data_IF_363581462352
#
_entry.id   IF_363581462352
#
_cell.length_a   1.000
_cell.length_b   1.000
_cell.length_c   1.000
_cell.angle_alpha   90.00
_cell.angle_beta   90.00
_cell.angle_gamma   90.00
#
_symmetry.space_group_name_H-M   'P 1'
#
loop_
_entity.id
_entity.type
_entity.pdbx_description
1 polymer ?
#
# COMPACT_ATOMS: atom_id res chain seq x y z
N UNK A 1 3.04 -19.88 1.01
CA UNK A 1 3.28 -18.52 -0.19
C UNK A 1 4.65 -17.92 -0.16
N UNK A 2 5.44 -17.65 -1.38
CA UNK A 2 6.65 -17.26 -0.91
C UNK A 2 6.53 -15.63 -1.72
N UNK A 3 6.71 -14.30 -1.03
CA UNK A 3 6.64 -13.31 -1.19
C UNK A 3 7.78 -12.74 -2.47
N UNK A 4 6.98 -12.76 -3.59
CA UNK A 4 8.26 -12.07 -4.67
C UNK A 4 8.75 -10.33 -5.15
N UNK A 5 10.17 -10.66 -4.49
CA UNK A 5 10.41 -8.89 -4.50
C UNK A 5 9.97 -8.63 -6.51
N UNK A 6 9.52 -7.23 -6.10
CA UNK A 6 9.08 -6.48 -7.26
C UNK A 6 11.12 -6.13 -7.73
N UNK A 7 11.09 -5.62 -9.20
CA UNK A 7 12.86 -5.32 -10.06
C UNK A 7 13.82 -4.26 -9.09
N UNK A 8 14.50 -3.94 -9.29
CA UNK A 8 15.50 -2.84 -8.83
C UNK A 8 15.28 -1.69 -9.36
N UNK A 9 14.46 -1.42 -9.98
CA UNK A 9 14.16 -0.29 -10.53
C UNK A 9 13.13 0.59 -9.87
N UNK A 10 13.04 0.40 -8.58
CA UNK A 10 12.66 0.92 -7.36
C UNK A 10 13.35 1.81 -6.96
N UNK A 11 12.70 3.15 -6.19
CA UNK A 11 13.71 4.01 -5.46
C UNK A 11 14.81 3.47 -4.24
N UNK A 12 15.95 3.96 -4.20
CA UNK A 12 16.83 3.48 -3.48
C UNK A 12 16.45 3.27 -1.88
N UNK A 13 16.81 2.02 -1.34
CA UNK A 13 16.04 2.09 0.12
C UNK A 13 14.61 1.29 0.41
N UNK A 14 13.90 1.45 -0.79
CA UNK A 14 12.55 1.21 -0.84
C UNK A 14 12.43 -0.55 -1.37
N UNK A 15 11.70 -1.45 -0.75
CA UNK A 15 11.76 -3.19 -1.56
C UNK A 15 10.09 -3.05 -1.26
N UNK A 16 9.31 -3.62 -2.66
CA UNK A 16 8.11 -3.81 -2.61
C UNK A 16 8.02 -5.55 -3.22
N UNK A 17 7.23 -5.86 -2.25
CA UNK A 17 7.25 -7.51 -2.51
C UNK A 17 5.74 -7.75 -2.87
N UNK A 18 5.24 -8.49 -4.34
CA UNK A 18 3.95 -9.27 -4.08
C UNK A 18 4.10 -10.53 -4.03
N UNK A 19 2.88 -10.73 -3.47
CA UNK A 19 2.59 -12.09 -2.92
C UNK A 19 1.10 -12.63 -3.81
N UNK A 20 1.28 -13.96 -4.76
CA UNK A 20 0.08 -14.66 -5.10
C UNK A 20 -0.90 -15.66 -3.42
N UNK A 21 -2.20 -15.05 -3.95
CA UNK A 21 -2.58 -15.60 -2.49
C UNK A 21 -3.45 -17.12 -2.97
N UNK A 22 -3.54 -18.09 -2.50
CA UNK A 22 -4.56 -18.69 -2.80
C UNK A 22 -5.45 -19.14 -1.70
N UNK A 23 -6.98 -18.26 -2.49
CA UNK A 23 -7.69 -17.84 -1.37
C UNK A 23 -8.35 -19.29 -0.86
N UNK A 24 -8.73 -20.26 -1.79
CA UNK A 24 -8.88 -21.63 -1.22
C UNK A 24 -8.36 -22.30 -0.42
N UNK A 25 -6.79 -22.02 -0.58
CA UNK A 25 -5.99 -22.99 0.74
C UNK A 25 -6.41 -22.77 2.20
N UNK A 26 -6.29 -23.85 3.37
CA UNK A 26 -6.70 -23.71 4.39
C UNK A 26 -5.48 -22.90 5.34
N UNK A 27 -5.88 -22.18 6.12
CA UNK A 27 -5.01 -21.91 6.83
C UNK A 27 -4.01 -22.74 7.75
N UNK A 28 -2.61 -22.78 7.83
CA UNK A 28 -1.59 -23.79 8.73
C UNK A 28 -1.66 -23.19 10.12
N UNK A 29 -1.32 -24.39 11.06
CA UNK A 29 -0.80 -23.76 12.30
C UNK A 29 -0.03 -23.19 12.60
N UNK A 30 1.27 -23.60 11.68
CA UNK A 30 2.24 -22.57 11.25
C UNK A 30 1.73 -21.25 11.02
N UNK A 31 0.92 -20.95 10.12
CA UNK A 31 0.32 -19.66 10.18
C UNK A 31 -0.21 -18.83 11.45
N UNK A 32 -1.06 -19.50 11.60
CA UNK A 32 -1.99 -19.02 13.21
C UNK A 32 -0.49 -18.73 14.23
N UNK A 33 0.66 -19.64 14.48
CA UNK A 33 1.37 -19.59 15.20
C UNK A 33 2.15 -18.53 15.07
N UNK A 34 2.40 -17.59 14.00
CA UNK A 34 3.47 -16.76 13.68
C UNK A 34 2.16 -14.87 13.79
N UNK A 35 0.77 -15.02 13.88
CA UNK A 35 -0.35 -13.68 14.85
C UNK A 35 0.27 -13.44 15.76
N UNK A 36 -0.06 -12.41 16.39
CA UNK A 36 -0.28 -12.10 17.99
C UNK A 36 -1.75 -12.21 18.35
N UNK A 37 -2.10 -12.39 19.26
CA UNK A 37 -3.39 -12.67 19.91
C UNK A 37 -4.56 -11.57 19.19
N UNK A 38 -3.95 -10.32 19.06
CA UNK A 38 -5.23 -9.82 18.06
C UNK A 38 -4.93 -9.95 16.99
N UNK A 39 -4.30 -10.35 16.66
CA UNK A 39 -4.57 -10.65 14.91
C UNK A 39 -4.69 -11.88 14.84
N UNK A 40 -5.18 -12.67 15.48
CA UNK A 40 -5.43 -14.34 15.63
C UNK A 40 -7.46 -13.52 15.56
N UNK A 41 -7.68 -13.08 17.37
CA UNK A 41 -8.78 -12.78 17.21
C UNK A 41 -9.51 -11.94 15.61
N UNK A 42 -8.77 -10.38 15.41
CA UNK A 42 -9.65 -10.27 14.27
C UNK A 42 -9.31 -10.91 12.95
N UNK A 43 -8.39 -11.89 12.82
CA UNK A 43 -8.75 -13.16 11.77
C UNK A 43 -9.98 -13.96 11.77
N UNK A 44 -10.05 -14.40 13.41
CA UNK A 44 -11.50 -15.02 13.46
C UNK A 44 -12.75 -14.40 13.15
N UNK A 45 -12.58 -12.88 12.90
CA UNK A 45 -13.96 -11.97 12.70
C UNK A 45 -14.54 -11.93 11.16
N UNK A 46 -13.40 -12.24 10.34
CA UNK A 46 -13.76 -12.67 9.14
C UNK A 46 -14.18 -13.90 8.41
N UNK A 47 -15.83 -13.11 8.12
CA UNK A 47 -17.00 -14.08 7.66
C UNK A 47 -16.87 -14.91 6.66
N UNK A 48 -15.70 -14.65 5.59
CA UNK A 48 -15.42 -14.91 4.77
C UNK A 48 -13.98 -15.77 4.61
N UNK A 49 -13.77 -16.79 4.40
CA UNK A 49 -12.91 -17.47 3.87
C UNK A 49 -11.55 -17.12 3.03
N UNK A 50 -11.83 -16.40 1.99
CA UNK A 50 -11.05 -15.43 1.08
C UNK A 50 -10.28 -14.23 2.27
N UNK A 51 -11.20 -13.62 3.01
CA UNK A 51 -10.71 -12.48 3.66
C UNK A 51 -10.13 -12.65 4.21
N UNK A 52 -10.63 -13.93 5.01
CA UNK A 52 -9.33 -14.58 6.02
C UNK A 52 -8.03 -14.74 5.62
N UNK A 53 -8.34 -15.37 4.73
CA UNK A 53 -6.76 -16.23 3.97
C UNK A 53 -6.11 -14.66 3.62
N UNK A 54 -6.83 -13.90 2.78
CA UNK A 54 -6.03 -12.51 2.53
C UNK A 54 -5.32 -11.57 3.96
N UNK A 55 -6.35 -11.77 4.54
CA UNK A 55 -5.12 -11.10 6.10
C UNK A 55 -4.72 -11.64 6.83
N UNK A 56 -4.62 -13.40 6.90
CA UNK A 56 -3.62 -14.07 7.36
C UNK A 56 -2.25 -13.91 6.55
N UNK A 57 -2.76 -14.07 5.75
CA UNK A 57 -1.26 -14.49 4.88
C UNK A 57 -0.56 -13.49 4.49
N UNK A 58 -1.01 -12.11 4.25
CA UNK A 58 -0.07 -10.73 4.23
C UNK A 58 0.51 -10.59 5.36
N UNK A 59 -0.33 -11.20 6.60
CA UNK A 59 0.00 -10.48 8.07
C UNK A 59 1.33 -11.24 7.92
N UNK A 60 1.05 -12.76 8.31
CA UNK A 60 2.21 -13.69 8.09
C UNK A 60 3.39 -13.17 7.29
N UNK A 61 3.46 -13.23 5.66
CA UNK A 61 4.18 -12.24 4.97
C UNK A 61 4.97 -11.11 5.63
N UNK A 62 4.19 -10.43 6.09
CA UNK A 62 4.66 -8.85 6.24
C UNK A 62 5.66 -9.24 7.92
N UNK A 63 4.98 -9.86 9.03
CA UNK A 63 5.93 -10.03 10.17
C UNK A 63 7.03 -11.09 9.52
N UNK A 64 7.45 -11.73 8.48
CA UNK A 64 8.60 -12.93 7.85
C UNK A 64 9.61 -11.77 7.87
N UNK A 65 8.91 -10.71 6.68
CA UNK A 65 10.00 -9.79 5.91
C UNK A 65 10.52 -8.98 6.98
N UNK A 66 9.61 -8.50 7.64
CA UNK A 66 9.89 -7.36 9.04
C UNK A 66 10.89 -8.29 10.01
N UNK A 67 10.49 -9.49 10.25
CA UNK A 67 11.57 -10.43 11.10
C UNK A 67 13.05 -10.30 10.66
N UNK A 68 12.70 -10.66 9.32
CA UNK A 68 13.87 -10.55 8.73
C UNK A 68 15.03 -9.30 8.64
N UNK A 69 14.44 -8.67 8.43
CA UNK A 69 14.60 -7.05 8.18
C UNK A 69 15.40 -6.79 9.27
N UNK A 70 14.79 -6.70 10.61
CA UNK A 70 15.34 -6.36 11.98
C UNK A 70 16.10 -7.10 12.90
N UNK A 71 16.20 -8.52 12.10
CA UNK A 71 17.04 -9.70 12.74
C UNK A 71 16.15 -10.09 14.10
N UNK A 72 14.85 -10.23 14.02
CA UNK A 72 14.40 -10.69 15.24
C UNK A 72 12.86 -11.89 14.53
N UNK A 73 12.47 -12.06 15.66
CA UNK A 73 11.67 -13.31 15.50
C UNK A 73 10.32 -12.89 15.24
N UNK A 74 9.87 -13.30 13.92
CA UNK A 74 8.19 -12.38 13.98
C UNK A 74 7.69 -12.42 14.22
N UNK A 75 6.91 -13.40 15.45
CA UNK A 75 6.52 -13.16 16.73
C UNK A 75 6.15 -12.18 17.71
N UNK A 76 7.37 -11.66 17.65
CA UNK A 76 7.44 -10.83 18.56
C UNK A 76 7.03 -9.53 18.66
N UNK A 77 6.99 -9.09 16.86
CA UNK A 77 6.74 -7.84 16.64
C UNK A 77 5.56 -7.94 17.05
N UNK A 78 5.27 -6.25 17.60
CA UNK A 78 4.16 -5.50 18.01
C UNK A 78 3.98 -4.54 16.82
N UNK A 79 2.68 -4.62 16.72
CA UNK A 79 2.24 -2.95 15.29
C UNK A 79 1.26 -2.24 16.49
N UNK A 80 1.10 -0.57 16.25
CA UNK A 80 0.60 0.26 16.44
C UNK A 80 -0.28 1.14 15.63
N UNK A 81 -1.35 1.54 15.50
CA UNK A 81 -2.07 2.37 14.50
C UNK A 81 -2.23 3.67 14.85
N UNK A 82 -2.19 4.60 13.65
CA UNK A 82 -2.28 6.12 14.26
C UNK A 82 -4.09 6.21 13.71
N UNK A 83 -4.14 7.33 14.40
CA UNK A 83 -5.61 7.73 14.08
C UNK A 83 -6.67 7.63 12.96
N UNK A 84 -5.85 7.20 12.25
CA UNK A 84 -6.78 6.81 10.06
C UNK A 84 -6.34 5.04 10.49
N UNK A 85 -6.05 4.80 11.20
CA UNK A 85 -5.36 3.14 11.37
C UNK A 85 -4.38 2.49 10.23
N UNK A 86 -3.25 3.51 9.85
CA UNK A 86 -2.55 2.72 9.25
C UNK A 86 -1.22 2.20 10.62
N UNK A 87 -0.91 1.01 10.18
CA UNK A 87 0.31 0.51 11.53
C UNK A 87 1.19 1.30 11.05
N UNK A 88 2.31 0.84 12.62
CA UNK A 88 3.68 0.60 12.32
C UNK A 88 4.32 0.27 13.67
N UNK A 89 5.36 0.38 13.63
CA UNK A 89 5.81 -0.69 14.58
C UNK A 89 5.86 0.02 16.02
N UNK A 90 5.62 -0.78 16.87
CA UNK A 90 5.72 -0.13 18.24
C UNK A 90 7.35 -0.06 18.41
N UNK A 91 7.36 0.76 19.13
CA UNK A 91 8.80 1.84 19.19
C UNK A 91 9.77 0.70 19.73
N UNK A 92 9.28 -0.16 21.00
CA UNK A 92 10.55 -1.11 21.37
C UNK A 92 11.00 -2.29 20.87
N UNK A 93 10.42 -2.59 19.08
CA UNK A 93 10.12 -3.24 17.83
C UNK A 93 10.91 -2.64 16.75
N UNK A 94 11.14 -1.05 16.66
CA UNK A 94 11.52 -0.37 15.94
C UNK A 94 13.42 -0.59 15.84
N UNK A 95 14.01 0.17 14.86
CA UNK A 95 15.28 0.14 14.43
C UNK A 95 15.17 1.22 14.77
N UNK A 96 16.55 1.93 14.41
CA UNK A 96 17.20 3.09 14.42
C UNK A 96 17.57 3.06 13.38
N UNK A 97 17.88 4.30 12.09
CA UNK A 97 16.14 4.90 12.06
C UNK A 97 15.79 3.41 11.70
N UNK A 98 13.91 3.64 11.98
CA UNK A 98 12.92 3.26 11.89
C UNK A 98 12.79 2.49 10.65
N UNK A 99 11.83 1.46 10.56
CA UNK A 99 11.55 0.72 9.27
C UNK A 99 10.09 1.39 9.11
N UNK A 100 9.75 2.46 8.21
CA UNK A 100 8.31 2.02 7.49
C UNK A 100 7.90 0.96 6.47
N UNK A 101 6.67 0.54 6.90
CA UNK A 101 5.92 -0.14 5.83
C UNK A 101 5.07 -0.08 5.50
N UNK A 102 4.28 -0.48 4.18
CA UNK A 102 2.82 -0.42 3.77
C UNK A 102 2.16 -1.48 3.35
N UNK A 103 0.79 -1.92 3.50
CA UNK A 103 0.08 -3.45 2.67
C UNK A 103 -0.62 -3.02 1.96
N UNK A 104 -1.26 -3.41 1.07
CA UNK A 104 -2.44 -3.32 0.19
C UNK A 104 -2.56 -4.82 -0.01
N UNK A 105 -3.81 -5.36 -0.39
CA UNK A 105 -4.54 -6.36 -1.31
C UNK A 105 -5.76 -6.28 -1.96
N UNK A 106 -5.44 -7.08 -3.00
CA UNK A 106 -6.75 -6.98 -3.61
C UNK A 106 -7.16 -8.17 -4.83
N UNK A 107 -8.48 -8.99 -4.44
CA UNK A 107 -8.30 -10.59 -5.45
C UNK A 107 -7.65 -11.19 -4.57
N UNK A 108 -6.72 -11.70 -5.59
CA UNK A 108 -5.75 -12.82 -5.18
C UNK A 108 -4.33 -12.43 -5.23
N UNK A 109 -4.12 -11.21 -4.75
CA UNK A 109 -2.82 -10.60 -4.59
C UNK A 109 -2.59 -9.68 -3.54
N UNK A 110 -1.89 -9.24 -2.87
CA UNK A 110 -1.20 -8.20 -1.88
C UNK A 110 0.05 -7.85 -2.40
N UNK A 111 0.20 -6.23 -1.98
CA UNK A 111 1.67 -6.04 -2.02
C UNK A 111 2.25 -5.45 -0.53
N UNK A 112 3.57 -6.01 -0.72
CA UNK A 112 4.10 -5.24 1.01
C UNK A 112 5.05 -4.53 0.56
N UNK A 113 5.43 -2.93 0.76
CA UNK A 113 6.69 -2.18 0.74
C UNK A 113 6.80 -1.96 1.97
N UNK A 114 8.24 -1.81 2.02
CA UNK A 114 9.13 -1.91 3.31
C UNK A 114 10.49 -0.73 2.94
N UNK A 115 10.67 0.02 3.75
CA UNK A 115 11.38 1.13 3.29
C UNK A 115 12.52 1.72 4.97
N UNK A 116 13.63 2.02 4.53
CA UNK A 116 14.59 2.85 5.80
C UNK A 116 14.53 3.86 5.83
N UNK A 117 13.91 4.79 4.66
CA UNK A 117 14.59 6.10 4.41
C UNK A 117 13.52 6.61 4.75
N UNK A 118 11.74 6.31 4.02
CA UNK A 118 10.62 7.27 4.22
C UNK A 118 9.56 6.91 4.09
N UNK A 119 8.48 7.59 5.20
CA UNK A 119 7.12 6.86 4.92
C UNK A 119 7.09 6.50 3.53
N UNK A 120 6.36 5.26 2.97
CA UNK A 120 5.58 4.30 2.29
C UNK A 120 4.58 4.37 1.94
N UNK A 121 3.83 4.21 0.89
CA UNK A 121 2.43 4.04 0.69
C UNK A 121 2.40 3.18 -0.83
N UNK A 122 1.68 1.92 -0.37
CA UNK A 122 1.58 1.13 -1.50
C UNK A 122 -0.05 0.68 -2.13
N UNK A 123 -0.49 0.43 -3.02
CA UNK A 123 -1.83 0.01 -3.37
C UNK A 123 -1.81 -0.76 -4.50
N UNK A 124 -2.77 -1.62 -4.46
CA UNK A 124 -3.32 -2.78 -5.55
C UNK A 124 -4.95 -3.17 -5.83
N UNK A 125 -5.53 -3.05 -7.12
CA UNK A 125 -6.25 -2.92 -7.24
C UNK A 125 -6.99 -3.82 -8.50
N UNK A 126 -8.01 -4.68 -8.29
CA UNK A 126 -8.40 -5.02 -9.30
C UNK A 126 -9.84 -4.47 -10.13
N UNK A 127 -9.09 -4.68 -11.74
CA UNK A 127 -10.02 -4.20 -12.27
C UNK A 127 -11.37 -5.33 -12.87
N UNK A 128 -12.38 -4.82 -11.66
CA UNK A 128 -13.59 -5.47 -12.13
C UNK A 128 -14.43 -4.46 -12.81
N UNK A 129 -15.08 -5.31 -14.21
CA UNK A 129 -15.52 -4.95 -15.12
C UNK A 129 -17.50 -4.36 -14.38
N UNK A 130 -17.49 -4.95 -13.56
CA UNK A 130 -18.87 -4.70 -12.79
C UNK A 130 -19.05 -3.60 -12.09
N UNK A 131 -17.78 -3.19 -11.87
CA UNK A 131 -17.84 -1.76 -10.96
C UNK A 131 -18.19 -0.36 -11.48
N UNK A 132 -18.99 0.18 -10.90
CA UNK A 132 -19.33 1.44 -11.25
C UNK A 132 -18.62 2.77 -11.41
N UNK A 133 -17.69 2.65 -12.22
CA UNK A 133 -16.60 3.53 -12.51
C UNK A 133 -16.85 5.01 -12.52
N UNK A 134 -18.35 5.09 -13.04
CA UNK A 134 -18.73 6.64 -13.26
C UNK A 134 -18.83 7.45 -11.62
N UNK A 135 -19.61 6.58 -11.34
CA UNK A 135 -20.23 7.19 -10.00
C UNK A 135 -19.18 7.08 -9.40
N UNK A 136 -17.94 5.93 -8.95
CA UNK A 136 -16.18 6.37 -8.36
C UNK A 136 -16.02 7.62 -8.67
N UNK A 137 -16.28 7.72 -9.89
CA UNK A 137 -15.07 8.76 -10.99
C UNK A 137 -15.48 10.28 -10.18
N UNK A 138 -16.81 10.12 -9.96
CA UNK A 138 -17.66 11.54 -9.29
C UNK A 138 -17.15 11.81 -8.17
N UNK A 139 -16.67 10.78 -7.09
CA UNK A 139 -16.47 10.90 -5.74
C UNK A 139 -14.80 11.10 -5.52
N UNK A 140 -14.24 9.97 -6.48
CA UNK A 140 -12.77 10.31 -6.24
C UNK A 140 -11.93 11.04 -7.01
N UNK A 141 -12.11 11.58 -8.54
CA UNK A 141 -11.59 12.61 -9.26
C UNK A 141 -11.56 13.89 -8.33
N UNK A 142 -10.48 14.43 -8.95
CA UNK A 142 -10.45 16.03 -8.47
C UNK A 142 -11.12 16.79 -9.60
N UNK A 143 -11.30 18.56 -9.70
CA UNK A 143 -12.03 19.22 -10.45
C UNK A 143 -11.26 19.03 -11.60
N UNK A 144 -9.54 19.10 -11.32
CA UNK A 144 -8.23 19.12 -12.02
C UNK A 144 -8.45 17.85 -13.08
N UNK A 145 -8.77 16.80 -12.79
CA UNK A 145 -8.98 15.65 -13.13
C UNK A 145 -9.76 15.27 -14.17
N UNK A 146 -10.61 15.80 -14.27
CA UNK A 146 -12.31 15.51 -14.80
C UNK A 146 -11.98 16.92 -15.95
N UNK A 147 -11.07 17.68 -15.72
CA UNK A 147 -10.62 18.60 -17.11
C UNK A 147 -9.04 18.20 -18.02
N UNK A 148 -8.54 17.19 -17.53
CA UNK A 148 -7.37 16.49 -18.18
C UNK A 148 -8.02 16.33 -19.59
N UNK A 149 -6.81 16.76 -20.68
CA UNK A 149 -7.05 15.79 -22.28
C UNK A 149 -6.36 14.65 -21.88
N UNK A 150 -7.20 14.00 -22.92
CA UNK A 150 -7.18 12.65 -22.71
C UNK A 150 -5.07 12.01 -22.63
N UNK A 151 -4.85 12.78 -23.51
CA UNK A 151 -3.03 12.49 -23.50
C UNK A 151 -2.04 12.26 -21.96
N UNK A 152 -2.93 13.19 -20.77
CA UNK A 152 -2.86 12.84 -19.48
C UNK A 152 -3.47 12.17 -19.06
N UNK A 153 -5.13 11.78 -18.93
CA UNK A 153 -5.92 10.61 -18.46
C UNK A 153 -4.79 9.65 -17.97
N UNK A 154 -5.03 8.59 -17.34
CA UNK A 154 -4.78 7.62 -16.58
C UNK A 154 -6.00 6.89 -16.90
N UNK A 155 -5.88 5.37 -16.54
CA UNK A 155 -7.11 4.53 -16.42
C UNK A 155 -7.73 5.14 -14.86
N UNK A 156 -8.50 4.53 -14.85
CA UNK A 156 -9.46 5.15 -13.12
C UNK A 156 -8.85 4.30 -12.07
N UNK A 157 -8.70 2.78 -12.48
CA UNK A 157 -7.92 2.33 -11.45
C UNK A 157 -6.39 2.60 -10.90
N UNK A 158 -5.80 3.03 -12.27
CA UNK A 158 -4.11 3.61 -12.00
C UNK A 158 -4.28 4.99 -11.51
N UNK A 159 -5.26 5.73 -11.50
CA UNK A 159 -5.56 7.01 -10.36
C UNK A 159 -6.12 6.64 -9.09
N UNK A 160 -7.04 5.53 -9.14
CA UNK A 160 -7.58 5.11 -7.51
C UNK A 160 -6.29 4.60 -6.85
N UNK A 161 -5.68 3.79 -7.52
CA UNK A 161 -4.27 3.07 -6.18
C UNK A 161 -3.15 4.18 -6.37
N UNK A 162 -3.36 5.23 -7.64
CA UNK A 162 -2.07 6.40 -6.97
C UNK A 162 -2.83 7.01 -6.04
N UNK A 163 -3.50 7.25 -5.69
CA UNK A 163 -4.16 8.58 -4.62
C UNK A 163 -4.21 7.42 -3.55
N UNK A 164 -4.74 6.65 -3.42
CA UNK A 164 -4.72 5.74 -2.47
C UNK A 164 -3.12 5.32 -1.79
N UNK A 165 -1.57 5.22 -2.25
CA UNK A 165 -0.83 4.90 -2.44
C UNK A 165 -0.30 6.33 -1.98
N UNK A 166 -0.69 7.19 -2.10
CA UNK A 166 -0.05 8.95 -1.74
C UNK A 166 -0.77 8.94 -0.53
N UNK A 167 -2.12 8.87 -0.25
CA UNK A 167 -2.75 9.28 1.16
C UNK A 167 -2.02 7.99 2.06
N UNK A 168 -1.62 6.56 1.86
CA UNK A 168 -1.15 6.02 2.62
C UNK A 168 0.32 6.36 2.58
N UNK A 169 0.86 6.76 1.90
CA UNK A 169 2.40 7.34 2.26
C UNK A 169 2.38 8.73 3.50
N UNK A 170 1.64 9.24 3.32
CA UNK A 170 0.94 10.65 3.81
C UNK A 170 0.57 10.04 5.62
N UNK A 171 -0.14 8.96 5.48
CA UNK A 171 -0.48 8.18 6.94
C UNK A 171 -2.17 9.20 6.78
N UNK A 172 -2.84 9.23 6.14
CA UNK A 172 -4.26 9.73 5.79
C UNK A 172 -5.11 8.70 5.72
N UNK A 173 -6.03 8.60 6.13
CA UNK A 173 -7.78 8.40 5.92
C UNK A 173 -7.51 8.41 4.47
N UNK A 174 -8.24 7.12 3.85
CA UNK A 174 -8.45 7.66 2.07
C UNK A 174 -9.55 8.11 1.70
N UNK A 175 -10.49 7.95 2.31
CA UNK A 175 -12.00 8.35 1.52
C UNK A 175 -12.38 10.04 1.39
N UNK A 176 -11.59 10.47 2.48
CA UNK A 176 -11.83 12.30 3.04
C UNK A 176 -11.18 13.33 1.60
N UNK A 177 -10.22 11.99 1.69
CA UNK A 177 -8.86 12.95 0.71
C UNK A 177 -8.98 12.99 -0.47
N UNK A 178 -9.45 12.28 -1.63
CA UNK A 178 -8.96 11.56 -2.84
C UNK A 178 -9.68 13.00 -3.51
N UNK A 179 -10.08 13.39 -3.45
CA UNK A 179 -10.51 14.86 -4.29
C UNK A 179 -9.42 16.32 -4.24
N UNK A 180 -8.96 16.07 -3.35
CA UNK A 180 -7.52 17.20 -3.05
C UNK A 180 -6.26 16.59 -3.82
N UNK A 181 -6.16 15.32 -3.77
CA UNK A 181 -5.41 15.16 -4.86
C UNK A 181 -5.42 15.05 -6.31
N UNK A 182 -4.77 15.42 -7.41
CA UNK A 182 -4.64 15.26 -8.61
C UNK A 182 -3.54 14.24 -8.95
N UNK A 183 -3.73 12.94 -10.02
CA UNK A 183 -2.57 12.31 -10.74
C UNK A 183 -2.90 12.76 -11.82
N UNK A 184 -1.59 12.41 -12.68
CA UNK A 184 -1.39 12.52 -13.68
C UNK A 184 -0.29 11.77 -14.73
N UNK A 185 -0.56 11.82 -15.93
CA UNK A 185 0.30 10.63 -16.71
C UNK A 185 1.55 11.80 -16.89
N UNK A 186 2.57 11.21 -16.71
CA UNK A 186 3.92 11.68 -17.01
C UNK A 186 4.44 11.95 -18.49
N UNK A 187 5.11 12.99 -19.20
CA UNK A 187 4.69 12.45 -20.54
C UNK A 187 6.08 11.27 -20.90
N UNK A 188 5.84 10.15 -22.20
CA UNK A 188 7.05 8.85 -22.23
C UNK A 188 8.25 8.78 -21.53
N UNK A 189 8.88 9.94 -21.87
CA UNK A 189 10.42 10.19 -21.27
C UNK A 189 10.47 9.79 -19.44
N UNK A 190 9.54 9.82 -19.18
CA UNK A 190 9.53 9.40 -17.39
C UNK A 190 8.94 8.46 -17.01
N UNK A 191 8.28 7.59 -17.91
CA UNK A 191 8.19 6.25 -17.51
C UNK A 191 7.54 5.85 -17.22
N UNK A 192 7.09 5.25 -15.92
CA UNK A 192 5.97 4.81 -15.05
C UNK A 192 5.79 5.78 -13.69
N UNK A 193 6.35 6.99 -13.61
CA UNK A 193 5.96 7.98 -12.82
C UNK A 193 4.89 8.89 -13.06
N UNK A 194 4.10 9.46 -11.96
CA UNK A 194 2.89 10.09 -11.81
C UNK A 194 3.10 11.42 -11.50
N UNK A 195 2.94 12.98 -11.80
CA UNK A 195 2.79 13.82 -11.25
C UNK A 195 1.80 13.78 -10.76
N UNK A 196 2.06 14.42 -9.31
CA UNK A 196 1.45 14.59 -8.02
C UNK A 196 0.87 15.47 -7.52
N UNK A 197 -0.21 16.27 -7.50
CA UNK A 197 -0.12 17.52 -7.06
C UNK A 197 -1.75 17.84 -6.24
N UNK A 198 -1.29 18.54 -5.20
CA UNK A 198 -2.41 18.85 -4.09
C UNK A 198 -2.61 20.46 -4.00
N UNK A 199 -3.64 21.16 -4.20
CA UNK A 199 -4.08 22.09 -4.18
C UNK A 199 -4.51 22.75 -2.50
N UNK A 200 -4.27 23.53 -1.97
CA UNK A 200 -4.41 24.10 -0.59
C UNK A 200 -3.96 23.15 0.66
N UNK A 201 -3.67 22.21 0.63
CA UNK A 201 -3.21 21.63 1.55
C UNK A 201 -1.37 21.70 2.01
N UNK A 202 -1.18 21.60 2.83
CA UNK A 202 0.22 21.86 3.47
C UNK A 202 0.87 20.55 3.39
N UNK A 203 0.92 19.63 2.50
CA UNK A 203 1.00 18.18 2.48
C UNK A 203 2.43 18.52 2.43
N UNK A 204 3.40 17.26 2.80
CA UNK A 204 4.71 16.94 2.52
C UNK A 204 5.08 16.37 1.25
N UNK A 205 6.23 16.70 0.15
CA UNK A 205 5.97 16.34 -0.88
C UNK A 205 5.82 14.65 -1.20
N UNK A 206 5.29 14.17 -1.99
CA UNK A 206 5.30 12.64 -2.75
C UNK A 206 5.39 12.26 -3.57
N UNK A 207 6.09 11.70 -3.90
CA UNK A 207 6.53 10.69 -5.33
C UNK A 207 5.99 9.39 -5.02
N UNK A 208 5.57 9.26 -6.86
CA UNK A 208 4.67 7.65 -7.30
C UNK A 208 4.60 7.49 -8.36
N UNK A 209 4.83 6.29 -8.38
CA UNK A 209 4.97 5.40 -9.50
C UNK A 209 4.25 4.08 -9.85
N UNK A 210 4.12 4.16 -11.49
CA UNK A 210 3.21 2.37 -11.49
C UNK A 210 3.90 1.29 -10.99
N UNK A 211 3.58 0.32 -10.45
CA UNK A 211 4.09 -0.81 -10.51
C UNK A 211 4.07 -2.03 -11.49
N UNK A 212 4.62 -2.57 -11.52
CA UNK A 212 4.30 -4.15 -12.52
C UNK A 212 3.05 -5.07 -11.91
N UNK A 213 2.53 -5.36 -12.44
CA UNK A 213 1.39 -5.91 -11.85
C UNK A 213 0.45 -7.34 -12.34
N UNK A 214 0.12 -7.89 -12.18
CA UNK A 214 -0.69 -8.91 -12.59
C UNK A 214 -1.83 -8.70 -13.42
N UNK A 215 -2.14 -9.78 -14.40
CA UNK A 215 -2.88 -9.41 -15.63
C UNK A 215 -4.32 -8.79 -15.09
N UNK A 216 -5.04 -8.03 -15.29
CA UNK A 216 -6.40 -7.24 -14.68
C UNK A 216 -6.06 -6.46 -13.04
N UNK A 217 -4.76 -6.11 -12.90
CA UNK A 217 -5.04 -5.19 -11.50
C UNK A 217 -3.90 -4.40 -11.94
N UNK A 218 -4.45 -2.85 -11.48
CA UNK A 218 -3.64 -1.30 -11.45
C UNK A 218 -3.01 -1.63 -10.10
N UNK A 219 -1.58 -1.54 -10.37
CA UNK A 219 -0.59 -0.97 -8.53
C UNK A 219 0.11 0.17 -8.56
N UNK A 220 0.59 0.61 -7.50
CA UNK A 220 0.75 1.79 -7.72
C UNK A 220 2.11 1.86 -6.16
N UNK A 221 3.19 2.49 -5.86
CA UNK A 221 4.46 2.70 -4.77
C UNK A 221 4.18 4.54 -4.76
N UNK A 222 3.73 5.20 -3.56
CA UNK A 222 4.23 6.06 -3.25
C UNK A 222 5.35 6.18 -1.68
N UNK A 223 5.76 7.09 -2.08
CA UNK A 223 7.07 7.69 -0.75
C UNK A 223 7.04 9.09 -0.81
N UNK A 224 7.43 9.56 0.66
CA UNK A 224 8.08 10.89 0.59
C UNK A 224 9.29 11.46 0.67
N UNK A 225 9.97 12.31 0.12
CA UNK A 225 11.42 11.89 -1.13
C UNK A 225 12.19 12.94 0.13
N UNK A 226 11.71 13.09 0.87
CA UNK A 226 12.46 14.84 2.02
C UNK A 226 12.06 14.31 3.23
N UNK A 227 10.94 12.90 3.78
CA UNK A 227 10.73 12.40 4.82
C UNK A 227 11.69 11.82 5.97
N UNK A 228 12.55 12.79 6.64
CA UNK A 228 13.88 12.61 7.59
C UNK A 228 12.60 11.73 8.49
N UNK A 229 12.24 9.99 8.96
CA UNK A 229 12.09 9.53 9.77
C UNK A 229 11.21 10.38 10.99
N UNK A 230 10.30 11.32 10.93
CA UNK A 230 9.73 11.89 12.30
C UNK A 230 8.44 12.32 11.43
N UNK A 231 7.36 10.72 11.56
CA UNK A 231 6.01 11.22 11.47
C UNK A 231 6.10 11.65 13.07
N UNK A 232 6.12 13.23 13.56
CA UNK A 232 5.28 13.06 14.62
C UNK A 232 3.67 12.80 14.91
N UNK A 233 3.37 12.39 15.73
CA UNK A 233 2.19 12.19 16.59
C UNK A 233 2.20 12.87 17.95
#
# INVERSE_FOLDING_TARGET
MQPRRLPDSLPPGIDVFQLALDLAAPLSDADWGLLSEEEGVRALRFHRHDDKVRFVATRVALRRLLGARLRCRPQTLRFVTNPYGKPRLEAACSSNPPVFFNVSHAGSFALIALSERAPVGVDIERRDPRCDVIGLSAQALSVFERRLSDDRHIDFFECWTAKEAVLKALGLGVAEHLQQLSVLKLGPAEGASYDIRHEGMDWPRVSALRLDSPPGYAATLAWQPDGKGEMKW
#
